data_IF_449204429532
#
_entry.id   IF_449204429532
#
_cell.length_a   1.000
_cell.length_b   1.000
_cell.length_c   1.000
_cell.angle_alpha   90.00
_cell.angle_beta   90.00
_cell.angle_gamma   90.00
#
_symmetry.space_group_name_H-M   'P 1'
#
loop_
_entity.id
_entity.type
_entity.pdbx_description
1 polymer ?
#
# COMPACT_ATOMS: atom_id res chain seq x y z
N UNK A 1 14.82 26.37 25.37
CA UNK A 1 14.61 24.86 25.90
C UNK A 1 14.33 23.91 24.49
N UNK A 2 15.06 23.13 24.24
CA UNK A 2 15.62 21.58 23.33
C UNK A 2 14.57 20.25 23.70
N UNK A 3 13.64 20.00 22.57
CA UNK A 3 13.17 18.78 22.77
C UNK A 3 13.50 18.00 21.47
N UNK A 4 13.90 16.87 21.46
CA UNK A 4 13.94 15.85 20.78
C UNK A 4 13.39 14.56 20.66
N UNK A 5 12.44 14.37 19.71
CA UNK A 5 11.59 13.73 19.38
C UNK A 5 11.97 12.72 18.31
N UNK A 6 11.97 11.32 18.33
CA UNK A 6 12.30 10.04 17.18
C UNK A 6 11.20 8.83 17.64
N UNK A 7 10.86 8.49 16.39
CA UNK A 7 10.08 6.93 16.15
C UNK A 7 10.60 6.14 15.12
N UNK A 8 9.96 5.30 15.45
CA UNK A 8 10.09 3.91 14.24
C UNK A 8 8.51 3.54 13.91
N UNK A 9 8.35 3.76 12.53
CA UNK A 9 6.80 3.15 12.07
C UNK A 9 7.41 1.68 11.21
N UNK A 10 6.25 0.62 11.60
CA UNK A 10 6.16 -0.77 10.25
C UNK A 10 4.91 -1.27 10.47
N UNK A 11 4.55 -1.33 9.02
CA UNK A 11 2.94 -1.64 9.06
C UNK A 11 3.37 -2.59 7.39
N UNK A 12 2.68 -3.17 7.38
CA UNK A 12 2.24 -4.83 6.24
C UNK A 12 0.71 -4.61 6.39
N UNK A 13 0.52 -4.94 4.93
CA UNK A 13 -0.59 -4.73 4.25
C UNK A 13 -0.59 -5.74 2.77
N UNK A 14 -1.89 -6.47 2.91
CA UNK A 14 -2.31 -7.53 1.98
C UNK A 14 -3.20 -7.57 1.37
N UNK A 15 -3.57 -6.77 -0.08
CA UNK A 15 -4.99 -6.89 -0.28
C UNK A 15 -5.33 -7.86 -1.52
N UNK A 16 -6.46 -8.44 -1.57
CA UNK A 16 -7.01 -9.61 -1.82
C UNK A 16 -7.58 -8.87 -3.12
N UNK A 17 -7.42 -9.24 -4.87
CA UNK A 17 -8.18 -8.05 -5.65
C UNK A 17 -9.13 -9.43 -6.28
N UNK A 18 -10.34 -10.14 -6.61
CA UNK A 18 -11.09 -11.02 -7.30
C UNK A 18 -12.02 -10.81 -7.70
N UNK A 19 -12.69 -11.51 -8.44
CA UNK A 19 -14.10 -12.00 -8.79
C UNK A 19 -14.84 -13.03 -8.24
N UNK A 20 -16.17 -13.27 -8.04
CA UNK A 20 -16.35 -14.25 -7.25
C UNK A 20 -18.31 -14.30 -7.76
N UNK A 21 -18.70 -15.94 -8.05
CA UNK A 21 -20.52 -15.68 -8.87
C UNK A 21 -21.30 -15.08 -7.77
N UNK A 22 -21.92 -14.19 -7.86
CA UNK A 22 -23.08 -13.51 -7.12
C UNK A 22 -24.30 -14.57 -7.14
N UNK A 23 -24.43 -14.68 -8.58
CA UNK A 23 -26.00 -15.18 -9.11
C UNK A 23 -25.42 -16.26 -10.44
N UNK A 24 -25.61 -17.41 -10.34
CA UNK A 24 -25.80 -18.51 -11.93
C UNK A 24 -26.87 -18.11 -12.75
N UNK A 25 -27.96 -16.56 -12.27
CA UNK A 25 -29.09 -16.34 -13.14
C UNK A 25 -29.91 -17.41 -13.63
N UNK A 26 -29.98 -18.76 -12.82
CA UNK A 26 -30.54 -20.28 -12.70
C UNK A 26 -30.02 -21.06 -14.08
N UNK A 27 -29.01 -20.79 -14.21
CA UNK A 27 -27.45 -21.83 -14.91
C UNK A 27 -27.80 -22.57 -13.57
N UNK A 28 -27.13 -24.38 -14.01
CA UNK A 28 -26.70 -24.87 -12.84
C UNK A 28 -25.57 -24.85 -12.42
N UNK A 29 -24.63 -24.26 -13.57
CA UNK A 29 -23.63 -24.03 -13.10
C UNK A 29 -22.22 -22.92 -13.91
N UNK A 30 -21.28 -22.38 -13.16
CA UNK A 30 -20.25 -21.35 -14.53
C UNK A 30 -19.04 -21.93 -14.96
N UNK A 31 -18.54 -22.25 -15.72
CA UNK A 31 -17.66 -22.82 -16.40
C UNK A 31 -16.35 -21.74 -16.04
N UNK A 32 -15.55 -21.81 -15.26
CA UNK A 32 -14.27 -21.15 -15.60
C UNK A 32 -12.93 -21.08 -16.45
N UNK A 33 -12.90 -20.62 -17.29
CA UNK A 33 -11.58 -20.88 -18.03
C UNK A 33 -10.43 -20.16 -17.65
N UNK A 34 -10.41 -18.77 -16.63
CA UNK A 34 -9.52 -17.85 -16.70
C UNK A 34 -8.07 -18.38 -15.52
N UNK A 35 -8.32 -19.46 -14.72
CA UNK A 35 -7.40 -20.21 -13.56
C UNK A 35 -6.31 -21.11 -15.18
N UNK A 36 -5.22 -20.53 -15.09
CA UNK A 36 -4.50 -21.58 -15.85
C UNK A 36 -4.06 -22.38 -14.72
N UNK A 37 -4.02 -22.72 -13.65
CA UNK A 37 -3.55 -24.12 -12.74
C UNK A 37 -4.68 -25.07 -12.73
N UNK A 38 -5.56 -24.06 -12.96
CA UNK A 38 -7.37 -25.33 -12.62
C UNK A 38 -7.93 -24.58 -14.46
N UNK A 39 -7.61 -25.31 -15.30
CA UNK A 39 -8.75 -24.55 -16.41
C UNK A 39 -9.71 -25.98 -16.58
N UNK A 40 -10.87 -25.30 -17.03
CA UNK A 40 -12.21 -25.63 -17.22
C UNK A 40 -12.57 -25.91 -15.82
N UNK A 41 -12.92 -25.25 -14.97
CA UNK A 41 -13.34 -25.15 -12.99
C UNK A 41 -15.03 -24.75 -13.86
N UNK A 42 -15.48 -26.40 -12.87
CA UNK A 42 -17.28 -25.66 -13.11
C UNK A 42 -17.67 -25.42 -11.60
N UNK A 43 -18.02 -24.42 -11.29
CA UNK A 43 -18.79 -23.65 -10.39
C UNK A 43 -19.79 -23.58 -10.08
N UNK A 44 -20.58 -24.16 -9.17
CA UNK A 44 -22.28 -24.73 -8.88
C UNK A 44 -22.32 -23.94 -7.81
N UNK A 45 -21.70 -23.17 -6.57
CA UNK A 45 -21.73 -22.29 -5.36
C UNK A 45 -22.14 -20.76 -6.07
N UNK A 46 -22.76 -20.02 -5.28
CA UNK A 46 -22.86 -18.59 -5.42
C UNK A 46 -22.13 -18.20 -4.00
N UNK A 47 -21.18 -17.06 -3.73
CA UNK A 47 -21.08 -16.37 -2.88
C UNK A 47 -21.14 -14.70 -2.70
N UNK A 48 -21.94 -14.24 -1.35
CA UNK A 48 -22.43 -13.06 -0.74
C UNK A 48 -20.60 -12.38 -1.46
N UNK A 49 -21.19 -11.10 -1.84
CA UNK A 49 -20.28 -9.73 -2.01
C UNK A 49 -19.89 -8.76 -0.44
N UNK A 50 -20.62 -9.79 0.52
CA UNK A 50 -20.68 -9.63 2.11
C UNK A 50 -19.14 -10.09 2.59
N UNK A 51 -17.66 -9.25 2.58
CA UNK A 51 -16.97 -9.79 3.45
C UNK A 51 -17.13 -10.49 4.51
N UNK A 52 -15.97 -10.98 5.38
CA UNK A 52 -15.78 -11.84 6.48
C UNK A 52 -15.17 -10.78 7.32
N UNK A 53 -16.60 -10.24 8.34
CA UNK A 53 -16.49 -9.37 9.84
C UNK A 53 -14.78 -9.35 10.33
N UNK A 54 -14.53 -11.05 10.10
CA UNK A 54 -13.06 -11.62 10.46
C UNK A 54 -11.99 -10.97 10.29
N UNK A 55 -10.83 -10.45 10.79
CA UNK A 55 -9.51 -9.57 10.18
C UNK A 55 -8.24 -10.28 9.66
N UNK A 56 -8.57 -11.41 10.16
CA UNK A 56 -7.85 -12.74 10.03
C UNK A 56 -8.12 -13.64 8.75
N UNK A 57 -9.00 -13.79 8.68
CA UNK A 57 -10.32 -14.95 7.83
C UNK A 57 -9.51 -14.28 6.16
N UNK A 58 -9.17 -15.24 5.56
CA UNK A 58 -8.52 -15.46 4.37
C UNK A 58 -9.87 -15.65 2.86
N UNK A 59 -9.50 -14.87 2.08
CA UNK A 59 -10.98 -15.49 1.00
C UNK A 59 -10.41 -16.82 0.11
N UNK A 60 -11.15 -17.86 0.28
CA UNK A 60 -11.21 -18.80 -0.20
C UNK A 60 -11.05 -18.99 -1.87
N UNK A 61 -9.91 -19.84 -2.31
CA UNK A 61 -9.59 -19.64 -3.63
C UNK A 61 -10.70 -20.36 -4.64
N UNK A 62 -11.55 -20.96 -4.81
CA UNK A 62 -12.15 -21.78 -4.92
C UNK A 62 -13.15 -20.93 -5.63
N UNK A 63 -13.87 -20.13 -4.60
CA UNK A 63 -14.88 -18.84 -5.21
C UNK A 63 -14.93 -18.29 -6.20
N UNK A 64 -13.66 -18.02 -6.54
CA UNK A 64 -12.67 -16.91 -7.59
C UNK A 64 -13.28 -17.11 -8.82
N UNK A 65 -12.88 -16.31 -9.45
CA UNK A 65 -13.48 -16.58 -11.12
C UNK A 65 -12.91 -14.88 -11.81
N UNK A 66 -12.48 -15.36 -12.93
CA UNK A 66 -11.87 -14.50 -13.79
C UNK A 66 -10.31 -13.97 -13.77
N UNK A 67 -10.63 -13.11 -12.30
CA UNK A 67 -8.44 -12.95 -11.85
C UNK A 67 -8.91 -13.54 -10.56
N UNK A 68 -7.65 -13.79 -9.46
CA UNK A 68 -7.14 -13.36 -8.62
C UNK A 68 -5.65 -12.79 -8.49
N UNK A 69 -5.44 -11.75 -7.70
CA UNK A 69 -4.54 -11.34 -7.25
C UNK A 69 -3.97 -10.68 -6.43
N UNK A 70 -3.05 -10.82 -5.63
CA UNK A 70 -2.99 -10.19 -4.33
C UNK A 70 -1.54 -8.56 -4.14
N UNK A 71 -2.25 -8.07 -3.98
CA UNK A 71 -0.94 -6.95 -3.48
C UNK A 71 -0.36 -6.55 -2.19
N UNK A 72 1.29 -7.60 -2.17
CA UNK A 72 1.53 -7.10 -0.72
C UNK A 72 2.43 -5.47 -0.43
N UNK A 73 2.10 -5.02 0.86
CA UNK A 73 3.06 -4.30 0.74
C UNK A 73 3.45 -3.71 2.01
N UNK A 74 4.64 -3.81 2.13
CA UNK A 74 5.72 -3.36 3.65
C UNK A 74 6.01 -1.68 3.57
N UNK A 75 6.04 -1.54 4.60
CA UNK A 75 6.25 -0.17 4.71
C UNK A 75 7.65 0.04 6.08
N UNK A 76 8.19 0.35 6.00
CA UNK A 76 9.06 1.06 7.54
C UNK A 76 9.58 2.12 7.53
N UNK A 77 9.71 3.41 8.44
CA UNK A 77 10.07 4.42 8.68
C UNK A 77 10.69 4.74 9.65
N UNK A 78 11.63 5.68 9.53
CA UNK A 78 11.98 6.40 10.73
C UNK A 78 11.88 7.85 10.82
N UNK A 79 11.86 8.50 11.97
CA UNK A 79 11.51 9.97 11.97
C UNK A 79 12.07 11.02 13.32
N UNK A 80 12.39 11.52 13.00
CA UNK A 80 13.05 12.85 14.33
C UNK A 80 12.70 13.81 13.96
N UNK A 81 12.05 15.05 15.43
CA UNK A 81 11.64 16.01 15.16
C UNK A 81 12.69 16.95 16.11
N UNK A 82 13.07 17.85 15.64
CA UNK A 82 13.97 18.78 17.19
C UNK A 82 13.31 19.59 17.32
N UNK A 83 12.85 20.49 18.33
CA UNK A 83 12.35 21.77 18.89
C UNK A 83 13.23 22.52 19.27
N UNK A 84 13.08 24.01 19.22
CA UNK A 84 13.26 25.11 19.66
C UNK A 84 12.79 25.81 20.54
N UNK A 85 12.83 26.32 21.14
CA UNK A 85 11.81 27.32 22.35
C UNK A 85 12.58 28.39 23.13
N UNK A 86 12.64 29.55 22.66
CA UNK A 86 13.46 30.69 23.88
C UNK A 86 12.66 31.93 24.16
N UNK A 87 12.67 32.83 24.58
CA UNK A 87 11.98 33.86 24.89
C UNK A 87 10.79 34.07 23.42
N UNK A 88 11.36 34.82 22.86
CA UNK A 88 10.16 35.18 21.62
C UNK A 88 10.28 34.13 20.49
N UNK A 89 10.85 33.03 20.32
CA UNK A 89 11.39 32.28 19.61
C UNK A 89 11.48 30.94 19.57
N UNK A 90 10.78 30.52 18.68
CA UNK A 90 10.46 28.82 18.32
C UNK A 90 10.49 28.84 17.33
N UNK A 91 11.42 27.44 17.22
CA UNK A 91 11.59 27.12 15.89
C UNK A 91 11.68 25.39 15.69
N UNK A 92 11.47 24.60 14.88
CA UNK A 92 11.31 23.02 14.57
C UNK A 92 11.97 22.69 13.01
N UNK A 93 13.09 21.46 13.07
CA UNK A 93 13.55 20.45 12.14
C UNK A 93 12.76 19.64 11.99
N UNK A 94 11.95 18.84 11.34
CA UNK A 94 11.57 17.19 11.20
C UNK A 94 12.29 16.53 9.83
N UNK A 95 13.06 15.44 9.86
CA UNK A 95 13.26 14.77 8.98
C UNK A 95 12.64 13.64 9.31
N UNK A 96 12.08 12.70 8.12
CA UNK A 96 12.29 11.39 8.23
C UNK A 96 12.68 10.49 6.80
N UNK A 97 12.96 9.22 6.92
CA UNK A 97 13.18 8.48 5.83
C UNK A 97 12.09 7.38 5.91
N UNK A 98 11.64 6.73 5.08
CA UNK A 98 10.87 5.66 4.54
C UNK A 98 11.46 4.43 3.60
N UNK A 99 11.08 3.12 3.72
CA UNK A 99 11.19 2.43 2.71
C UNK A 99 10.16 1.60 2.55
N UNK A 100 9.03 1.68 0.94
CA UNK A 100 7.89 0.98 0.92
C UNK A 100 8.33 -0.41 0.23
N UNK A 101 8.30 -1.60 -0.11
CA UNK A 101 8.23 -2.77 -0.25
C UNK A 101 7.19 -3.01 -1.02
N UNK A 102 7.04 -3.24 -2.67
CA UNK A 102 5.50 -3.64 -3.17
C UNK A 102 5.92 -5.13 -4.11
N UNK A 103 5.15 -5.89 -3.85
CA UNK A 103 5.05 -7.39 -4.42
C UNK A 103 3.47 -8.09 -4.61
N UNK A 104 3.39 -8.27 -5.64
CA UNK A 104 2.15 -8.59 -6.78
C UNK A 104 2.10 -10.28 -6.88
N UNK A 105 1.52 -11.36 -6.75
CA UNK A 105 0.94 -12.02 -6.81
C UNK A 105 -0.21 -12.01 -7.72
N UNK A 106 -0.56 -13.14 -8.55
CA UNK A 106 -1.31 -13.41 -9.64
C UNK A 106 -1.54 -14.84 -9.84
N UNK A 107 -2.50 -15.46 -8.85
CA UNK A 107 -3.13 -16.72 -8.75
C UNK A 107 -3.65 -17.47 -10.01
N UNK A 108 -3.97 -16.75 -10.71
CA UNK A 108 -4.79 -17.12 -12.32
C UNK A 108 -4.05 -16.71 -13.62
N UNK A 109 -3.63 -15.79 -13.82
CA UNK A 109 -3.41 -15.61 -15.33
C UNK A 109 -2.01 -16.53 -15.72
N UNK A 110 -1.21 -16.70 -14.61
CA UNK A 110 -0.09 -17.63 -14.52
C UNK A 110 0.02 -18.80 -14.02
N UNK A 111 1.19 -19.63 -14.74
CA UNK A 111 0.96 -21.21 -13.82
C UNK A 111 1.90 -20.92 -12.67
N UNK A 112 1.56 -21.42 -11.79
CA UNK A 112 2.55 -21.24 -10.43
C UNK A 112 3.78 -21.60 -10.73
N UNK A 113 4.49 -22.17 -11.47
CA UNK A 113 5.90 -22.65 -12.06
C UNK A 113 6.16 -21.13 -12.74
N UNK A 114 5.76 -20.16 -13.34
CA UNK A 114 5.53 -18.93 -13.93
C UNK A 114 6.69 -17.95 -13.07
N UNK A 115 7.50 -17.32 -13.07
CA UNK A 115 7.96 -16.34 -12.14
C UNK A 115 7.03 -14.97 -12.25
N UNK A 116 6.20 -14.65 -13.38
CA UNK A 116 5.50 -13.70 -13.22
C UNK A 116 3.72 -13.55 -12.45
N UNK A 117 4.41 -15.42 -12.04
CA UNK A 117 2.94 -15.70 -10.35
C UNK A 117 3.19 -14.95 -9.52
N UNK A 118 4.36 -14.72 -9.03
CA UNK A 118 4.81 -13.86 -7.78
C UNK A 118 5.67 -13.39 -8.10
N UNK A 119 6.22 -11.72 -8.01
CA UNK A 119 6.91 -11.07 -8.47
C UNK A 119 8.25 -11.03 -7.24
N UNK A 120 9.50 -10.18 -7.07
CA UNK A 120 9.93 -9.97 -6.08
C UNK A 120 9.59 -8.75 -4.89
N UNK A 121 9.88 -8.56 -4.30
CA UNK A 121 9.49 -6.89 -3.49
C UNK A 121 10.10 -5.98 -4.31
N UNK A 122 9.39 -4.77 -4.61
CA UNK A 122 10.03 -4.00 -5.42
C UNK A 122 10.29 -2.86 -4.14
N UNK A 123 11.34 -2.56 -3.75
CA UNK A 123 11.89 -1.64 -2.90
C UNK A 123 11.77 -0.26 -2.83
N UNK A 124 10.98 0.76 -2.58
CA UNK A 124 11.18 2.42 -3.29
C UNK A 124 11.25 3.10 -1.85
N UNK A 125 12.38 3.99 -1.84
CA UNK A 125 12.83 4.85 -0.84
C UNK A 125 11.72 6.10 -0.90
N UNK A 126 11.34 6.54 0.29
CA UNK A 126 11.30 8.04 0.16
C UNK A 126 11.53 8.44 1.28
N UNK A 127 11.47 9.76 1.73
CA UNK A 127 11.65 10.68 2.77
C UNK A 127 10.95 12.56 2.55
N UNK A 128 11.06 12.89 3.81
CA UNK A 128 11.07 14.31 3.58
C UNK A 128 12.20 15.00 4.94
N UNK A 129 11.90 16.08 4.65
CA UNK A 129 12.21 17.49 5.65
C UNK A 129 11.64 18.50 5.69
N UNK A 130 11.44 18.91 6.91
CA UNK A 130 10.67 20.23 6.48
C UNK A 130 11.38 20.91 8.05
N UNK A 131 11.07 22.61 8.13
CA UNK A 131 11.25 23.13 9.23
C UNK A 131 10.60 24.84 9.02
N UNK A 132 10.61 25.40 10.15
CA UNK A 132 9.93 26.21 10.10
C UNK A 132 10.34 27.55 12.04
N UNK A 133 10.52 28.46 11.74
CA UNK A 133 10.72 29.34 12.83
C UNK A 133 9.29 30.68 13.03
N UNK A 134 8.84 30.70 14.26
CA UNK A 134 8.15 31.34 14.96
C UNK A 134 8.54 32.56 15.38
N UNK A 135 8.43 33.87 15.34
CA UNK A 135 8.77 35.11 15.87
C UNK A 135 7.97 36.09 16.61
N UNK A 136 7.55 35.75 17.85
CA UNK A 136 6.59 36.74 18.41
C UNK A 136 7.33 38.55 18.77
N UNK A 137 6.89 39.37 17.68
CA UNK A 137 7.37 40.64 17.74
C UNK A 137 6.32 41.11 19.15
N UNK A 138 5.42 40.92 19.65
CA UNK A 138 4.78 41.44 20.94
C UNK A 138 3.52 40.53 20.85
N UNK A 139 2.63 40.64 22.20
CA UNK A 139 1.82 39.58 22.41
C UNK A 139 0.42 39.50 21.60
N UNK A 140 0.31 40.94 20.65
CA UNK A 140 -0.48 40.80 19.34
C UNK A 140 -0.20 40.31 17.67
N UNK A 141 1.08 40.28 17.71
CA UNK A 141 1.89 40.20 16.57
C UNK A 141 2.97 38.86 16.26
N UNK A 142 2.61 38.06 14.94
CA UNK A 142 4.36 37.53 14.86
C UNK A 142 3.87 37.10 13.51
N UNK A 143 5.33 36.77 13.63
CA UNK A 143 6.09 36.50 12.00
C UNK A 143 6.26 34.44 11.87
N UNK A 144 5.53 34.16 10.66
CA UNK A 144 5.83 32.64 10.79
C UNK A 144 6.80 32.18 9.59
N UNK A 145 7.92 31.19 9.32
CA UNK A 145 7.84 30.79 8.16
C UNK A 145 8.07 29.14 8.31
N UNK A 146 7.79 28.57 7.25
CA UNK A 146 7.92 27.09 7.18
C UNK A 146 8.18 26.62 5.92
N UNK A 147 9.29 25.80 5.35
CA UNK A 147 9.50 25.41 4.57
C UNK A 147 10.06 23.62 4.59
N UNK A 148 9.29 23.18 3.38
CA UNK A 148 9.67 21.59 3.17
C UNK A 148 10.45 20.99 1.91
N UNK A 149 10.51 19.99 1.77
CA UNK A 149 10.88 18.91 0.78
C UNK A 149 10.47 17.72 0.91
N UNK A 150 9.91 16.73 0.11
CA UNK A 150 8.80 15.59 0.23
C UNK A 150 9.24 14.97 -0.88
N UNK A 151 9.96 13.40 -0.92
CA UNK A 151 10.18 12.19 -1.75
C UNK A 151 8.74 11.41 -1.55
N UNK A 152 7.71 10.99 -2.04
CA UNK A 152 6.94 9.68 -1.53
C UNK A 152 6.75 8.97 -2.64
N UNK A 153 6.89 7.87 -2.05
CA UNK A 153 7.09 6.80 -2.69
C UNK A 153 5.30 6.40 -3.59
N UNK A 154 5.14 6.03 -4.77
CA UNK A 154 3.94 5.90 -5.49
C UNK A 154 2.84 4.85 -5.23
N UNK A 155 1.76 4.81 -5.76
CA UNK A 155 0.73 3.91 -5.28
C UNK A 155 1.22 2.61 -5.89
N UNK A 156 0.49 1.25 -5.46
CA UNK A 156 0.54 0.00 -5.63
C UNK A 156 0.80 -0.30 -7.24
N UNK A 157 -0.44 0.68 -8.17
CA UNK A 157 -0.81 0.54 -9.19
C UNK A 157 0.29 1.50 -10.15
N UNK A 158 0.64 2.36 -9.72
CA UNK A 158 1.81 3.13 -10.75
C UNK A 158 3.39 2.03 -10.60
N UNK A 159 3.01 1.43 -9.92
CA UNK A 159 4.71 0.39 -9.70
C UNK A 159 4.13 -0.75 -10.62
N UNK A 160 2.71 -1.56 -10.94
CA UNK A 160 2.14 -2.42 -11.53
C UNK A 160 1.50 -1.95 -12.31
N UNK A 161 1.44 -1.20 -13.34
CA UNK A 161 0.64 -0.80 -14.11
C UNK A 161 -0.42 -1.59 -14.96
N UNK A 162 -1.99 -1.61 -15.36
CA UNK A 162 -2.53 -2.34 -15.84
C UNK A 162 -3.04 -3.53 -15.53
N UNK A 163 -2.87 -3.57 -14.20
CA UNK A 163 -3.08 -4.77 -12.81
C UNK A 163 -2.29 -6.47 -13.57
N UNK A 164 -0.53 -5.88 -14.14
CA UNK A 164 -0.07 -6.90 -14.41
C UNK A 164 1.47 -7.01 -13.61
N UNK A 165 2.03 -8.26 -13.57
CA UNK A 165 3.35 -8.26 -12.96
C UNK A 165 4.78 -7.76 -13.64
N UNK A 166 4.70 -6.72 -13.72
CA UNK A 166 5.68 -5.83 -14.68
C UNK A 166 6.19 -4.51 -14.08
N UNK A 167 7.08 -4.46 -13.43
CA UNK A 167 7.40 -3.24 -12.31
C UNK A 167 7.57 -2.06 -13.64
N UNK A 168 6.99 -0.63 -13.58
CA UNK A 168 7.04 0.26 -14.01
C UNK A 168 8.64 0.59 -13.54
N UNK A 169 9.56 0.97 -14.82
CA UNK A 169 10.72 1.62 -14.52
C UNK A 169 11.02 2.68 -14.16
N UNK A 170 9.74 3.71 -14.62
CA UNK A 170 10.11 4.90 -15.11
C UNK A 170 8.94 5.47 -13.66
N UNK A 171 9.30 5.11 -12.67
CA UNK A 171 9.19 5.76 -11.62
C UNK A 171 10.45 6.93 -10.65
#
# INVERSE_FOLDING_TARGET
TFVLDFGLDARTYKGYHYTNINSLLGAGAFLDNTDANNPNRVLMETYSASPSKNPFASADSKEKISFYNIGNVRWYGAFTQLEYSRDNLTAFLQAAISQQGFQRVDEFKYLSSNPLSETDYENILGGNIKGGANYNINEQHNVFVNAGYYSKQPFFNAVYPNNQSVVNRNL
#
